data_IF_210481519136
#
_entry.id   IF_210481519136
#
_cell.length_a   1.000
_cell.length_b   1.000
_cell.length_c   1.000
_cell.angle_alpha   90.00
_cell.angle_beta   90.00
_cell.angle_gamma   90.00
#
_symmetry.space_group_name_H-M   'P 1'
#
loop_
_entity.id
_entity.type
_entity.pdbx_description
1 polymer ?
#
# COMPACT_ATOMS: atom_id res chain seq x y z
N UNK A 1 8.97 13.72 22.52
CA UNK A 1 9.00 12.86 20.84
C UNK A 1 10.29 13.10 20.49
N UNK A 2 11.28 12.17 20.03
CA UNK A 2 11.85 12.19 18.88
C UNK A 2 11.76 12.69 17.99
N UNK A 3 12.72 13.63 17.07
CA UNK A 3 12.43 14.10 15.74
C UNK A 3 11.62 12.99 15.02
N UNK A 4 12.59 12.41 15.06
CA UNK A 4 12.18 10.77 13.79
C UNK A 4 11.11 10.74 13.75
N UNK A 5 10.25 10.47 14.74
CA UNK A 5 9.12 9.58 14.91
C UNK A 5 7.87 11.25 14.31
N UNK A 6 8.40 12.12 15.01
CA UNK A 6 7.60 13.39 14.46
C UNK A 6 7.45 13.88 12.85
N UNK A 7 9.21 13.56 12.35
CA UNK A 7 9.12 13.48 10.54
C UNK A 7 8.37 12.17 10.05
N UNK A 8 8.15 11.19 10.75
CA UNK A 8 7.66 9.72 10.16
C UNK A 8 6.38 10.33 10.17
N UNK A 9 5.45 10.97 11.23
CA UNK A 9 3.97 11.13 11.49
C UNK A 9 3.84 12.07 10.42
N UNK A 10 4.70 13.13 9.93
CA UNK A 10 4.29 13.89 9.27
C UNK A 10 4.33 13.62 7.67
N UNK A 11 4.93 12.86 7.20
CA UNK A 11 4.48 11.76 5.77
C UNK A 11 3.37 11.18 5.98
N UNK A 12 3.68 10.42 6.93
CA UNK A 12 2.04 9.76 6.49
C UNK A 12 0.89 10.77 6.93
N UNK A 13 0.25 11.66 7.38
CA UNK A 13 -0.31 12.79 6.78
C UNK A 13 -0.33 13.72 5.54
N UNK A 14 1.01 13.84 4.96
CA UNK A 14 1.15 14.11 3.52
C UNK A 14 0.26 13.06 2.61
N UNK A 15 0.90 12.04 2.82
CA UNK A 15 -0.11 11.09 2.45
C UNK A 15 -1.62 10.72 1.89
N UNK A 16 -2.20 11.29 2.89
CA UNK A 16 -3.66 11.04 3.27
C UNK A 16 -4.49 11.41 2.30
N UNK A 17 -4.08 13.08 1.54
CA UNK A 17 -5.08 12.83 0.17
C UNK A 17 -4.86 12.02 -0.86
N UNK A 18 -3.67 11.71 -1.18
CA UNK A 18 -3.18 10.62 -2.35
C UNK A 18 -3.91 9.63 -2.14
N UNK A 19 -3.92 8.45 -0.67
CA UNK A 19 -4.33 7.78 -0.30
C UNK A 19 -6.51 7.35 -0.13
N UNK A 20 -6.67 8.89 0.23
CA UNK A 20 -8.06 8.60 -0.07
C UNK A 20 -8.52 8.97 -1.58
N UNK A 21 -8.19 9.28 -2.46
CA UNK A 21 -8.83 9.33 -4.03
C UNK A 21 -8.00 7.52 -4.43
N UNK A 22 -7.04 7.27 -4.25
CA UNK A 22 -6.84 5.71 -4.39
C UNK A 22 -7.38 5.19 -3.62
N UNK A 23 -8.54 5.00 -2.96
CA UNK A 23 -9.33 4.25 -1.90
C UNK A 23 -10.49 4.34 -2.53
N UNK A 24 -10.83 5.82 -3.19
CA UNK A 24 -12.34 5.99 -3.77
C UNK A 24 -12.29 4.95 -5.27
N UNK A 25 -10.99 5.14 -5.71
CA UNK A 25 -11.02 4.59 -7.01
C UNK A 25 -10.54 3.12 -7.50
N UNK A 26 -9.61 2.65 -6.42
CA UNK A 26 -9.36 0.58 -6.25
C UNK A 26 -10.35 0.08 -5.19
N UNK A 27 -11.62 1.31 -4.66
CA UNK A 27 -12.78 0.61 -4.20
C UNK A 27 -14.03 0.24 -5.47
N UNK A 28 -13.27 0.25 -6.38
CA UNK A 28 -14.31 0.11 -7.47
C UNK A 28 -14.26 -1.14 -8.10
N UNK A 29 -12.64 -1.37 -8.11
CA UNK A 29 -12.32 -3.38 -8.07
C UNK A 29 -12.51 -4.39 -7.14
N UNK A 30 -13.45 -3.71 -5.99
CA UNK A 30 -13.67 -4.61 -5.14
C UNK A 30 -15.11 -5.28 -4.88
N UNK A 31 -14.86 -6.62 -4.49
CA UNK A 31 -16.66 -7.23 -4.46
C UNK A 31 -17.51 -6.23 -4.01
N UNK A 32 -18.51 -6.47 -3.76
CA UNK A 32 -19.79 -5.97 -3.10
C UNK A 32 -19.75 -6.23 -1.62
N UNK A 33 -19.25 -7.20 -1.20
CA UNK A 33 -19.04 -7.51 -0.08
C UNK A 33 -18.27 -6.70 0.95
N UNK A 34 -16.92 -6.22 0.01
CA UNK A 34 -16.02 -5.55 0.51
C UNK A 34 -16.00 -3.55 0.50
N UNK A 35 -16.74 -3.34 -0.51
CA UNK A 35 -16.97 -1.87 -1.29
C UNK A 35 -17.22 -1.65 -0.12
N UNK A 36 -17.69 -1.26 1.30
CA UNK A 36 -18.06 -0.84 2.42
C UNK A 36 -16.55 -0.39 2.97
N UNK A 37 -15.29 -1.15 3.30
CA UNK A 37 -14.51 -1.26 3.56
C UNK A 37 -13.57 0.35 3.03
N UNK A 38 -13.37 0.80 1.90
CA UNK A 38 -12.80 1.92 1.62
C UNK A 38 -13.62 3.29 2.19
N UNK A 39 -14.56 2.57 1.73
CA UNK A 39 -15.06 4.65 2.51
C UNK A 39 -15.11 4.57 3.92
N UNK A 40 -15.43 3.37 4.54
CA UNK A 40 -15.15 3.13 6.34
C UNK A 40 -13.49 3.84 6.78
N UNK A 41 -12.49 3.33 5.95
CA UNK A 41 -10.88 3.51 5.78
C UNK A 41 -10.90 5.13 5.36
N UNK A 42 -11.63 5.61 4.63
CA UNK A 42 -11.37 6.72 4.27
C UNK A 42 -11.94 8.11 5.26
N UNK A 43 -13.45 6.82 5.98
CA UNK A 43 -13.79 8.09 6.87
C UNK A 43 -12.38 8.16 8.40
N UNK A 44 -11.77 7.11 8.31
CA UNK A 44 -10.79 7.58 9.31
C UNK A 44 -9.77 8.19 9.60
N UNK A 45 -9.15 8.39 7.91
CA UNK A 45 -8.17 8.89 7.17
C UNK A 45 -8.46 10.51 7.87
N UNK A 46 -9.91 11.17 7.49
CA UNK A 46 -10.39 12.37 7.82
C UNK A 46 -10.65 12.44 9.35
N UNK A 47 -10.36 11.40 10.60
CA UNK A 47 -10.85 11.77 11.77
C UNK A 47 -9.32 11.45 12.16
N UNK A 48 -7.91 11.48 11.72
CA UNK A 48 -6.59 11.27 11.98
C UNK A 48 -6.45 10.04 13.52
N UNK A 49 -7.39 8.89 12.95
CA UNK A 49 -7.62 8.43 13.78
C UNK A 49 -6.39 6.62 13.16
N UNK A 50 -5.82 6.85 12.10
CA UNK A 50 -5.20 6.31 11.19
C UNK A 50 -3.74 5.82 11.99
N UNK A 51 -3.30 5.92 12.98
CA UNK A 51 -2.29 5.75 14.00
C UNK A 51 -1.66 4.57 14.74
N UNK A 52 -3.04 3.88 14.88
CA UNK A 52 -2.94 2.86 15.89
C UNK A 52 -2.82 1.18 15.18
N UNK A 53 -2.48 0.33 15.59
CA UNK A 53 -2.07 -0.92 14.98
C UNK A 53 -3.30 -1.54 14.30
N UNK A 54 -4.32 -1.75 14.91
CA UNK A 54 -5.76 -1.62 14.27
C UNK A 54 -5.82 -1.64 12.68
N UNK A 55 -5.65 -0.51 13.04
CA UNK A 55 -6.04 0.96 11.57
C UNK A 55 -4.63 0.10 9.83
N UNK A 56 -3.67 -0.32 10.72
CA UNK A 56 -2.54 -0.80 9.55
C UNK A 56 -2.89 -2.03 9.42
N UNK A 57 -3.39 -2.85 10.11
CA UNK A 57 -3.98 -3.84 9.97
C UNK A 57 -5.09 -4.17 9.16
N UNK A 58 -5.79 -2.92 8.74
CA UNK A 58 -7.66 -2.93 8.41
C UNK A 58 -6.98 -2.62 6.98
N UNK A 59 -5.82 -1.33 6.76
CA UNK A 59 -5.59 -1.06 5.53
C UNK A 59 -5.07 -2.18 5.00
N UNK A 60 -4.15 -3.36 5.37
CA UNK A 60 -3.61 -4.20 5.01
C UNK A 60 -4.34 -5.50 4.57
N UNK A 61 -5.33 -5.74 5.02
CA UNK A 61 -6.75 -6.63 4.81
C UNK A 61 -7.09 -5.85 3.73
N UNK A 62 -7.45 -4.50 3.23
CA UNK A 62 -7.88 -3.87 2.28
C UNK A 62 -7.27 -4.28 1.01
N UNK A 63 -5.89 -3.99 1.54
CA UNK A 63 -4.77 -4.32 0.36
C UNK A 63 -5.00 -5.32 -0.30
N UNK A 64 -4.92 -6.53 0.56
CA UNK A 64 -5.13 -7.83 0.10
C UNK A 64 -5.45 -8.69 -1.47
N UNK A 65 -7.37 -8.67 -1.41
CA UNK A 65 -7.87 -8.39 -2.55
C UNK A 65 -7.49 -7.98 -3.58
N UNK A 66 -6.93 -6.44 -3.46
CA UNK A 66 -6.43 -5.06 -4.84
C UNK A 66 -5.01 -6.47 -5.21
N UNK A 67 -3.70 -6.41 -4.25
CA UNK A 67 -3.18 -7.36 -4.39
C UNK A 67 -2.94 -8.34 -5.36
N UNK A 68 -3.88 -9.45 -4.95
CA UNK A 68 -4.60 -10.41 -5.41
C UNK A 68 -4.68 -10.22 -6.59
N UNK A 69 -5.40 -9.10 -7.03
CA UNK A 69 -6.17 -8.95 -8.37
C UNK A 69 -4.77 -8.30 -9.54
N UNK A 70 -3.83 -7.50 -8.97
CA UNK A 70 -2.58 -7.03 -9.91
C UNK A 70 -1.85 -8.48 -9.92
N UNK A 71 -1.91 -9.18 -9.22
CA UNK A 71 -1.06 -10.50 -9.20
C UNK A 71 -1.30 -11.49 -10.52
N UNK A 72 -2.90 -11.50 -10.28
CA UNK A 72 -3.57 -12.26 -11.07
C UNK A 72 -3.42 -12.13 -12.21
N UNK A 73 -3.36 -10.57 -12.71
CA UNK A 73 -3.16 -10.02 -14.10
C UNK A 73 -1.09 -10.01 -14.81
N UNK A 74 -0.65 -10.78 -13.76
CA UNK A 74 0.92 -10.98 -14.15
C UNK A 74 0.85 -12.19 -15.40
N UNK A 75 1.44 -12.03 -16.36
CA UNK A 75 1.15 -12.65 -18.06
C UNK A 75 3.25 -12.57 -17.68
N UNK A 76 3.48 -14.36 -18.40
CA UNK A 76 4.89 -14.79 -19.03
C UNK A 76 4.95 -14.42 -20.38
N UNK A 77 5.42 -13.20 -21.04
CA UNK A 77 5.25 -13.38 -22.34
C UNK A 77 7.25 -13.22 -22.96
N UNK A 78 7.58 -14.76 -23.64
CA UNK A 78 8.47 -14.63 -24.57
C UNK A 78 8.91 -14.06 -25.76
N UNK A 79 10.03 -12.75 -25.43
CA UNK A 79 10.13 -12.29 -26.30
C UNK A 79 11.07 -12.49 -27.21
N UNK A 80 11.09 -12.80 -28.51
CA UNK A 80 12.01 -13.15 -29.40
C UNK A 80 12.93 -12.01 -30.05
N UNK A 81 13.78 -11.94 -30.25
CA UNK A 81 14.31 -10.68 -31.51
C UNK A 81 14.58 -11.71 -32.52
N UNK A 82 14.18 -11.11 -33.54
CA UNK A 82 13.82 -11.29 -35.06
C UNK A 82 14.97 -11.40 -35.53
N UNK A 83 16.10 -10.64 -35.16
CA UNK A 83 17.46 -10.86 -35.54
C UNK A 83 18.70 -11.68 -35.16
N UNK A 84 18.19 -12.85 -34.04
CA UNK A 84 18.88 -13.75 -33.46
C UNK A 84 18.39 -15.01 -32.98
N UNK A 85 18.48 -15.99 -33.95
CA UNK A 85 18.09 -17.14 -33.90
C UNK A 85 17.85 -17.67 -32.57
N UNK A 86 18.80 -17.27 -31.41
CA UNK A 86 19.33 -18.11 -30.24
C UNK A 86 18.90 -17.26 -28.76
N UNK A 87 18.57 -16.44 -29.29
CA UNK A 87 18.08 -15.50 -28.04
C UNK A 87 16.31 -14.96 -27.74
N UNK A 88 15.82 -15.82 -27.00
CA UNK A 88 14.69 -15.86 -26.54
C UNK A 88 14.55 -15.43 -24.86
N UNK A 89 14.40 -14.51 -24.23
CA UNK A 89 14.20 -14.42 -22.76
C UNK A 89 12.82 -14.72 -22.30
N UNK A 90 12.70 -14.87 -21.26
CA UNK A 90 10.85 -14.70 -20.30
C UNK A 90 10.94 -13.26 -19.75
N UNK A 91 9.86 -12.88 -19.84
CA UNK A 91 9.70 -11.63 -18.92
C UNK A 91 8.34 -12.11 -18.96
N UNK A 92 8.52 -11.69 -17.36
CA UNK A 92 6.16 -11.54 -16.42
C UNK A 92 6.39 -9.77 -16.82
N UNK A 93 5.31 -9.65 -17.35
CA UNK A 93 4.86 -8.68 -17.34
C UNK A 93 3.49 -8.59 -16.73
N UNK A 94 3.08 -7.18 -16.03
CA UNK A 94 1.25 -6.78 -16.20
C UNK A 94 0.80 -6.66 -17.36
N UNK A 95 -0.87 -6.72 -17.48
CA UNK A 95 -1.71 -6.73 -18.03
C UNK A 95 -1.77 -5.06 -17.92
N UNK A 96 -2.15 -4.31 -18.75
CA UNK A 96 -2.63 -2.80 -18.73
C UNK A 96 -3.46 -2.43 -17.70
N UNK A 97 -4.51 -3.26 -17.39
CA UNK A 97 -5.69 -3.28 -16.50
C UNK A 97 -4.86 -3.07 -14.85
N UNK A 98 -3.83 -4.26 -14.89
CA UNK A 98 -3.22 -4.45 -13.35
C UNK A 98 -2.34 -3.56 -13.40
N UNK A 99 -1.74 -3.34 -14.27
CA UNK A 99 -0.97 -1.86 -14.18
C UNK A 99 -1.74 -1.04 -13.69
N UNK A 100 -2.17 -0.15 -13.78
CA UNK A 100 -3.08 0.81 -13.80
C UNK A 100 -3.50 0.51 -12.61
N UNK A 101 -4.31 -0.44 -12.24
CA UNK A 101 -4.51 -0.87 -11.02
C UNK A 101 -3.49 -0.90 -9.86
N UNK A 102 -2.25 -1.56 -10.58
CA UNK A 102 -0.97 -1.30 -9.58
C UNK A 102 -0.88 0.38 -9.41
N UNK A 103 -0.48 1.00 -9.95
CA UNK A 103 -0.49 2.77 -9.97
C UNK A 103 -1.91 3.63 -9.35
N UNK A 104 -2.80 2.49 -9.53
CA UNK A 104 -3.95 3.20 -8.52
C UNK A 104 -3.58 2.93 -7.35
N UNK A 105 -3.54 1.66 -6.75
CA UNK A 105 -3.15 1.21 -5.38
C UNK A 105 -1.68 2.19 -4.90
N UNK A 106 -1.01 2.76 -5.33
CA UNK A 106 0.79 2.74 -4.72
C UNK A 106 0.34 3.84 -3.71
N UNK A 107 0.20 5.09 -3.81
CA UNK A 107 -0.42 5.61 -2.52
C UNK A 107 -0.89 5.09 -1.64
N UNK A 108 -2.20 3.64 -1.64
CA UNK A 108 -2.23 2.87 -0.74
C UNK A 108 -0.98 2.45 0.19
N UNK A 109 -0.26 1.62 -0.99
CA UNK A 109 0.76 0.93 -0.19
C UNK A 109 1.79 1.79 0.54
N UNK A 110 2.40 3.00 -0.34
CA UNK A 110 2.83 4.23 0.45
C UNK A 110 2.59 4.64 2.11
N UNK A 111 1.29 5.03 1.99
CA UNK A 111 0.64 4.61 3.53
C UNK A 111 0.76 3.53 4.26
N UNK A 112 0.44 1.98 3.92
CA UNK A 112 0.93 1.34 4.65
C UNK A 112 2.32 0.91 5.17
N UNK A 113 3.21 1.54 4.64
CA UNK A 113 4.46 1.83 4.45
C UNK A 113 5.12 2.51 5.55
N UNK A 114 4.45 3.90 5.40
CA UNK A 114 4.60 4.96 6.37
C UNK A 114 3.90 4.53 7.51
N UNK A 115 2.84 4.18 7.47
CA UNK A 115 2.25 3.51 8.98
C UNK A 115 3.14 2.56 9.93
N UNK A 116 3.66 1.64 9.38
CA UNK A 116 4.36 0.71 9.30
C UNK A 116 5.43 1.52 10.37
N UNK A 117 6.33 2.15 9.35
CA UNK A 117 7.48 3.40 9.95
C UNK A 117 7.05 3.87 11.02
N UNK A 118 6.38 4.35 11.44
CA UNK A 118 5.47 5.03 12.82
C UNK A 118 5.36 4.07 13.82
N UNK A 119 5.06 2.74 13.69
CA UNK A 119 4.81 1.95 14.43
C UNK A 119 6.11 1.15 15.24
N UNK A 120 7.12 0.95 13.86
CA UNK A 120 8.27 0.16 14.15
C UNK A 120 9.35 1.75 15.05
N UNK A 121 9.17 2.77 14.55
CA UNK A 121 9.71 4.15 15.69
C UNK A 121 9.48 4.19 17.02
N UNK A 122 7.79 3.55 17.19
CA UNK A 122 7.41 3.96 18.59
C UNK A 122 7.60 2.90 19.45
N UNK A 123 7.70 1.49 18.73
CA UNK A 123 8.34 0.71 19.37
C UNK A 123 9.94 0.56 19.66
N UNK A 124 10.68 0.75 18.75
CA UNK A 124 12.14 1.53 19.36
C UNK A 124 12.04 2.70 20.34
N UNK A 125 11.48 3.52 20.42
CA UNK A 125 11.37 4.51 21.53
C UNK A 125 11.14 3.72 22.97
N UNK A 126 10.21 2.83 22.73
CA UNK A 126 9.26 2.45 24.07
C UNK A 126 10.58 1.28 24.68
N UNK A 127 11.13 1.02 23.90
CA UNK A 127 12.50 -0.57 24.35
C UNK A 127 13.79 0.52 24.69
N UNK A 128 13.93 2.02 24.34
CA UNK A 128 14.91 2.50 24.97
C UNK A 128 14.37 2.90 26.51
N UNK A 129 13.42 3.52 26.54
CA UNK A 129 12.77 4.12 27.83
C UNK A 129 12.38 2.82 28.37
N UNK A 130 12.88 2.06 28.05
CA UNK A 130 12.29 0.57 29.20
C UNK A 130 14.29 0.48 29.20
N UNK A 131 14.95 0.25 28.77
CA UNK A 131 16.25 -0.38 28.97
C UNK A 131 17.19 1.62 29.77
N UNK A 132 16.63 2.34 29.33
CA UNK A 132 17.43 3.91 30.56
C UNK A 132 16.67 4.00 31.55
N UNK A 133 16.30 2.73 31.97
CA UNK A 133 15.72 2.30 33.82
C UNK A 133 16.04 1.57 34.14
#
# INVERSE_FOLDING_TARGET
MSEPLQSALLAVIELVPAAKSALAEAGAHLDASQRKAPFKFSGKLDDGKVFHDRDLEELERLLKPLQKIIRDGERTEVIVDEGYVDESWIQTILIPEARELQETCAPLFQLRDALRHVRDLRRVDRIYSQLAH
#
